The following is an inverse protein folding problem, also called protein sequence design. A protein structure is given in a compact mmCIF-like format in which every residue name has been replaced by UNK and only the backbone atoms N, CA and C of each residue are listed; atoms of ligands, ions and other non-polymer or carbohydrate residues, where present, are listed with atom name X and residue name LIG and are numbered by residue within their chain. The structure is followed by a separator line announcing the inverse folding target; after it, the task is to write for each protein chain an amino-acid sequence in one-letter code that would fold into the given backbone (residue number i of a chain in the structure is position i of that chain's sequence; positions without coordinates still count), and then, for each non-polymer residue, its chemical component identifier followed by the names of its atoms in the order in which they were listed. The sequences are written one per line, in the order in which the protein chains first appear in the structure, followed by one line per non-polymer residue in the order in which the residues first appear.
data_IF_072795532258
#
_entry.id   IF_072795532258
#
_cell.length_a   1.000
_cell.length_b   1.000
_cell.length_c   1.000
_cell.angle_alpha   90.00
_cell.angle_beta   90.00
_cell.angle_gamma   90.00
#
_symmetry.space_group_name_H-M   'P 1'
#
loop_
_entity.id
_entity.type
_entity.pdbx_description
1 polymer ?
#
# COMPACT_ATOMS: atom_id res chain seq x y z
N UNK A 1 -7.51 -0.48 -25.57
CA UNK A 1 -7.52 -1.04 -24.07
C UNK A 1 -6.44 0.18 -23.44
N UNK A 2 -6.47 0.73 -22.62
CA UNK A 2 -5.39 1.58 -22.01
C UNK A 2 -4.51 0.70 -20.76
N UNK A 3 -3.35 0.71 -21.43
CA UNK A 3 -1.93 -0.09 -20.32
C UNK A 3 -2.04 0.90 -18.90
N UNK A 4 -2.18 -0.51 -17.97
CA UNK A 4 -2.21 -0.02 -16.97
C UNK A 4 -1.04 -0.86 -15.97
N UNK A 5 -0.48 -0.58 -15.00
CA UNK A 5 0.27 -1.58 -13.94
C UNK A 5 -0.17 -1.78 -12.69
N UNK A 6 0.67 -2.70 -12.09
CA UNK A 6 0.59 -2.39 -10.68
C UNK A 6 1.14 -1.70 -9.96
N UNK A 7 1.18 -1.04 -8.83
CA UNK A 7 2.24 -0.83 -7.93
C UNK A 7 1.78 -1.52 -6.59
N UNK A 8 2.97 -1.68 -5.71
CA UNK A 8 2.70 -2.36 -4.66
C UNK A 8 4.62 -1.99 -3.58
N UNK A 9 3.59 -1.53 -2.32
CA UNK A 9 4.84 -1.20 -1.45
C UNK A 9 4.19 -2.90 -0.13
N UNK A 10 6.12 -2.57 -0.13
CA UNK A 10 6.42 -3.85 0.84
C UNK A 10 6.30 -3.29 2.28
N UNK A 11 6.46 -2.29 2.94
CA UNK A 11 6.05 -1.99 3.97
C UNK A 11 4.69 -1.86 4.46
N UNK A 12 3.77 -0.72 3.67
CA UNK A 12 2.51 -0.50 4.31
C UNK A 12 1.29 -1.30 3.57
N UNK A 13 1.99 -2.76 2.93
CA UNK A 13 1.35 -3.45 1.63
C UNK A 13 0.53 -2.60 1.14
N UNK A 14 0.08 -1.12 0.75
CA UNK A 14 -0.46 -0.34 -0.37
C UNK A 14 -0.44 -0.88 -1.67
N UNK A 15 -1.24 -1.01 -2.38
CA UNK A 15 -1.57 -1.78 -3.41
C UNK A 15 -2.40 -0.86 -4.63
N UNK A 16 -2.36 -0.41 -5.80
CA UNK A 16 -2.38 0.45 -7.12
C UNK A 16 -2.77 -0.13 -8.32
N UNK A 17 -3.60 -0.13 -9.24
CA UNK A 17 -3.67 -0.09 -10.29
C UNK A 17 -3.50 1.59 -10.92
N UNK A 18 -2.43 1.79 -11.63
CA UNK A 18 -2.31 3.31 -12.21
C UNK A 18 -2.26 3.14 -13.66
N UNK A 19 -2.61 3.57 -14.32
CA UNK A 19 -3.22 4.03 -15.66
C UNK A 19 -1.98 5.20 -16.19
N UNK A 20 -1.83 5.32 -17.96
CA UNK A 20 -0.26 5.82 -18.25
C UNK A 20 -0.55 7.49 -17.46
N UNK A 21 -1.34 7.80 -17.29
CA UNK A 21 -1.93 9.78 -16.40
C UNK A 21 -1.27 9.32 -15.55
N UNK A 22 -1.87 8.37 -14.47
CA UNK A 22 -1.66 7.84 -12.94
C UNK A 22 -0.33 8.06 -12.89
N UNK A 23 0.48 7.35 -13.43
CA UNK A 23 2.37 6.96 -13.71
C UNK A 23 3.02 8.28 -13.88
N UNK A 24 2.43 9.29 -15.08
CA UNK A 24 3.02 10.14 -15.41
C UNK A 24 3.22 11.38 -14.61
N UNK A 25 1.87 11.51 -14.13
CA UNK A 25 1.68 12.39 -12.54
C UNK A 25 2.40 12.23 -11.53
N UNK A 26 2.98 10.42 -11.17
CA UNK A 26 3.61 10.06 -10.19
C UNK A 26 5.13 10.45 -10.69
N UNK A 27 5.68 10.56 -12.41
CA UNK A 27 7.04 10.95 -12.53
C UNK A 27 7.04 12.43 -12.72
N UNK A 28 5.97 13.35 -12.73
CA UNK A 28 6.16 14.53 -12.56
C UNK A 28 6.23 15.22 -11.40
N UNK A 29 5.90 14.23 -10.27
CA UNK A 29 6.03 15.04 -8.74
C UNK A 29 7.34 15.02 -8.43
N UNK A 30 8.04 13.78 -9.05
CA UNK A 30 9.23 13.60 -8.60
C UNK A 30 10.54 14.72 -9.71
N UNK A 31 9.65 15.47 -10.31
CA UNK A 31 10.50 16.46 -11.20
C UNK A 31 11.37 15.77 -12.00
N UNK A 32 11.00 14.52 -12.36
CA UNK A 32 11.76 13.68 -13.83
C UNK A 32 11.21 13.89 -14.98
N UNK A 33 10.62 14.75 -15.07
CA UNK A 33 9.46 14.89 -16.28
C UNK A 33 9.38 16.84 -16.84
N UNK A 34 9.67 16.82 -18.24
CA UNK A 34 9.71 18.24 -18.27
C UNK A 34 8.03 18.26 -19.08
N UNK A 35 7.26 19.29 -18.52
CA UNK A 35 6.52 19.45 -18.72
C UNK A 35 5.29 19.55 -20.20
N UNK A 36 6.56 20.22 -21.28
CA UNK A 36 5.78 20.39 -22.50
C UNK A 36 5.98 19.07 -23.24
N UNK A 37 6.02 18.05 -23.03
CA UNK A 37 6.64 16.56 -23.91
C UNK A 37 5.59 15.31 -23.64
N UNK A 38 4.40 15.24 -24.38
CA UNK A 38 3.78 14.20 -24.86
C UNK A 38 4.65 12.82 -24.81
N UNK A 39 4.35 12.26 -24.08
CA UNK A 39 4.79 10.93 -23.67
C UNK A 39 3.94 9.71 -23.88
N UNK A 40 4.69 8.70 -24.47
CA UNK A 40 3.67 7.67 -25.24
C UNK A 40 3.31 6.80 -23.45
N UNK A 41 2.43 6.00 -23.79
CA UNK A 41 2.27 5.00 -22.82
C UNK A 41 3.46 4.14 -22.31
N UNK A 42 3.73 3.42 -23.16
CA UNK A 42 4.98 2.23 -23.12
C UNK A 42 6.10 3.19 -22.59
N UNK A 43 6.43 3.89 -22.86
CA UNK A 43 7.74 4.66 -22.75
C UNK A 43 7.68 5.24 -21.08
N UNK A 44 6.39 5.95 -20.99
CA UNK A 44 5.76 6.36 -19.63
C UNK A 44 6.01 4.99 -18.30
N UNK A 45 5.47 4.01 -19.09
CA UNK A 45 5.71 2.77 -17.88
C UNK A 45 6.85 1.96 -17.85
N UNK A 46 7.78 1.81 -19.32
CA UNK A 46 8.84 1.53 -19.31
C UNK A 46 9.73 2.17 -18.22
N UNK A 47 10.25 3.75 -17.85
CA UNK A 47 10.47 4.83 -17.26
C UNK A 47 9.91 4.43 -15.71
N UNK A 48 8.92 4.66 -15.24
CA UNK A 48 8.29 4.09 -14.24
C UNK A 48 8.83 2.69 -13.78
N UNK A 49 8.94 2.01 -14.35
CA UNK A 49 9.34 0.47 -13.70
C UNK A 49 10.89 0.72 -13.54
N UNK A 50 11.49 1.77 -14.37
CA UNK A 50 13.10 1.35 -14.13
C UNK A 50 13.50 2.39 -12.94
N UNK A 51 12.37 3.44 -12.54
CA UNK A 51 12.86 3.91 -11.08
C UNK A 51 11.91 3.51 -10.28
N UNK A 52 11.64 2.37 -9.68
CA UNK A 52 10.55 1.75 -9.19
C UNK A 52 11.53 1.97 -7.45
N UNK A 53 12.91 1.44 -7.67
CA UNK A 53 13.48 1.34 -6.47
C UNK A 53 13.72 3.18 -5.88
N UNK A 54 13.22 4.36 -6.67
CA UNK A 54 13.84 6.00 -6.11
C UNK A 54 11.84 5.99 -5.99
N UNK A 55 10.96 5.79 -6.20
CA UNK A 55 9.91 6.24 -5.70
C UNK A 55 9.32 5.34 -4.45
N UNK A 56 8.94 6.64 -3.77
CA UNK A 56 8.15 6.04 -2.49
C UNK A 56 6.69 6.66 -2.36
N UNK A 57 6.27 5.16 -1.76
CA UNK A 57 4.92 4.87 -1.01
C UNK A 57 4.54 6.06 -0.72
N UNK A 58 3.21 6.62 -1.68
CA UNK A 58 2.21 7.44 -1.27
C UNK A 58 1.43 7.48 0.01
N UNK A 59 1.40 6.52 0.58
CA UNK A 59 0.53 6.07 1.53
C UNK A 59 1.86 5.99 3.02
N UNK A 60 2.85 5.03 2.83
CA UNK A 60 3.70 5.53 4.12
C UNK A 60 5.18 6.28 4.14
N UNK A 61 5.55 6.21 2.64
CA UNK A 61 6.38 6.81 2.43
C UNK A 61 8.07 6.45 2.11
N UNK A 62 8.07 5.02 2.80
CA UNK A 62 8.89 4.03 2.30
C UNK A 62 9.33 4.22 0.93
N UNK A 63 10.89 4.33 0.59
CA UNK A 63 11.14 4.25 -0.89
C UNK A 63 11.46 2.84 -0.99
N UNK A 64 11.30 2.30 -2.45
CA UNK A 64 11.13 1.37 -3.15
C UNK A 64 9.60 1.03 -3.44
N UNK A 65 9.14 0.81 -4.67
CA UNK A 65 7.54 0.18 -4.63
C UNK A 65 7.81 -0.90 -5.83
N UNK A 66 7.15 -1.60 -5.81
CA UNK A 66 7.13 -2.69 -6.73
C UNK A 66 6.55 -2.37 -7.67
N UNK A 67 6.91 -2.49 -9.09
CA UNK A 67 5.71 -2.11 -10.37
C UNK A 67 5.88 -2.75 -11.53
N UNK A 68 4.48 -3.59 -11.12
CA UNK A 68 4.49 -4.87 -12.17
C UNK A 68 3.34 -4.56 -13.22
N UNK A 69 3.39 -5.41 -14.50
CA UNK A 69 2.06 -5.77 -14.79
C UNK A 69 0.63 -6.41 -13.75
N UNK A 70 -0.27 -5.47 -14.57
CA UNK A 70 -1.66 -6.24 -13.64
C UNK A 70 -1.83 -7.67 -14.39
N UNK A 71 -2.57 -8.69 -13.15
CA UNK A 71 -2.43 -9.55 -13.51
C UNK A 71 -3.83 -9.68 -14.28
N UNK A 72 -3.41 -10.38 -15.97
CA UNK A 72 -4.45 -10.88 -16.29
C UNK A 72 -5.24 -12.17 -15.97
N UNK A 73 -6.31 -12.09 -16.23
CA UNK A 73 -7.28 -13.11 -15.51
C UNK A 73 -7.35 -14.36 -16.56
N UNK A 74 -6.64 -14.35 -17.33
CA UNK A 74 -6.55 -15.37 -18.61
C UNK A 74 -5.34 -16.41 -19.09
N UNK A 75 -4.53 -15.86 -18.20
CA UNK A 75 -3.02 -16.80 -18.15
C UNK A 75 -3.06 -18.29 -17.60
N UNK A 76 -3.32 -19.18 -18.66
CA UNK A 76 -3.12 -20.71 -17.94
C UNK A 76 -2.17 -21.26 -17.25
N UNK A 77 -1.24 -20.48 -17.03
CA UNK A 77 -0.16 -21.01 -16.28
C UNK A 77 -0.46 -21.08 -14.77
N UNK A 78 0.06 -22.07 -14.21
CA UNK A 78 -0.25 -22.34 -13.11
C UNK A 78 0.22 -21.44 -11.96
N UNK A 79 -1.37 -20.86 -11.41
CA UNK A 79 -1.42 -19.60 -10.69
C UNK A 79 -0.63 -19.67 -9.68
N UNK A 80 0.21 -18.75 -9.36
CA UNK A 80 0.91 -18.82 -8.24
C UNK A 80 0.18 -17.90 -7.44
N UNK A 81 -0.68 -18.42 -6.22
CA UNK A 81 -2.11 -18.02 -5.50
C UNK A 81 -1.05 -16.90 -4.89
N UNK A 82 -1.76 -15.71 -5.01
CA UNK A 82 -1.77 -14.09 -4.50
C UNK A 82 -1.89 -14.00 -3.33
N UNK A 83 -1.24 -13.46 -1.84
CA UNK A 83 -1.45 -13.43 -0.75
C UNK A 83 -2.93 -12.39 -0.79
N UNK A 84 -3.66 -12.61 0.13
CA UNK A 84 -4.81 -11.94 0.23
C UNK A 84 -4.80 -10.19 0.98
N UNK A 85 -3.48 -10.17 1.35
CA UNK A 85 -2.86 -9.01 2.13
C UNK A 85 -2.09 -7.85 1.42
N UNK A 86 -1.39 -8.16 0.57
CA UNK A 86 -0.05 -8.04 -0.03
C UNK A 86 -0.37 -8.18 -1.78
N UNK A 87 -1.06 -9.35 -2.26
CA UNK A 87 -0.90 -9.59 -3.66
C UNK A 87 -0.05 -10.46 -4.42
N UNK A 88 1.26 -10.15 -3.17
CA UNK A 88 2.41 -10.93 -3.71
C UNK A 88 2.49 -12.34 -3.74
N UNK A 89 2.75 -13.19 -4.80
CA UNK A 89 2.83 -14.75 -5.10
C UNK A 89 3.35 -15.38 -3.65
N UNK A 90 2.30 -15.96 -3.28
CA UNK A 90 2.66 -16.94 -1.93
C UNK A 90 3.69 -18.36 -2.17
N UNK A 91 5.45 -17.92 -1.52
CA UNK A 91 6.12 -18.69 -2.13
C UNK A 91 5.23 -20.41 -1.86
N UNK A 92 6.37 -21.60 -2.74
CA UNK A 92 5.72 -22.89 -3.15
C UNK A 92 6.01 -23.20 -2.13
N UNK A 93 7.28 -23.43 -1.21
CA UNK A 93 7.53 -23.70 -0.30
C UNK A 93 6.78 -23.77 0.66
N UNK A 94 6.13 -22.41 1.04
CA UNK A 94 4.98 -22.54 1.92
C UNK A 94 3.66 -23.02 1.47
N UNK A 95 2.98 -22.88 0.43
CA UNK A 95 2.11 -23.50 -0.91
C UNK A 95 1.69 -24.91 -0.45
N UNK A 96 3.33 -25.73 -0.51
CA UNK A 96 3.48 -27.29 -0.02
C UNK A 96 3.48 -28.04 0.94
N UNK A 97 3.82 -26.68 1.85
CA UNK A 97 3.76 -26.89 3.46
C UNK A 97 2.12 -27.07 3.97
N UNK A 98 1.64 -25.79 3.30
CA UNK A 98 0.72 -25.40 4.08
C UNK A 98 -0.54 -25.46 2.86
N UNK A 99 -1.74 -25.53 2.00
CA UNK A 99 -1.75 -25.89 1.00
C UNK A 99 -3.22 -24.54 1.29
N UNK A 100 -3.64 -24.73 2.18
CA UNK A 100 -4.61 -23.83 2.55
C UNK A 100 -4.03 -22.02 2.81
N UNK A 101 -2.84 -21.80 3.22
CA UNK A 101 -2.17 -20.45 3.45
C UNK A 101 -2.62 -19.61 2.19
N UNK A 102 -3.59 -18.67 2.87
CA UNK A 102 -3.96 -17.46 2.11
C UNK A 102 -3.41 -16.18 2.41
N UNK A 103 -1.94 -16.07 2.95
CA UNK A 103 -1.33 -14.91 3.04
C UNK A 103 0.38 -15.23 3.30
N UNK A 104 1.35 -14.26 2.52
CA UNK A 104 2.49 -14.80 2.35
C UNK A 104 3.00 -14.99 3.80
N UNK A 105 4.29 -15.13 4.23
CA UNK A 105 5.32 -14.98 5.27
C UNK A 105 5.38 -13.67 6.30
N UNK A 106 5.30 -13.08 5.44
CA UNK A 106 5.69 -11.53 5.61
C UNK A 106 4.03 -11.09 6.45
N UNK A 107 3.41 -11.09 5.67
CA UNK A 107 1.53 -10.11 6.40
C UNK A 107 1.02 -11.49 7.35
N UNK A 108 1.52 -12.78 7.28
CA UNK A 108 0.97 -13.44 8.13
C UNK A 108 1.85 -13.16 9.66
N UNK A 109 3.51 -12.53 9.52
CA UNK A 109 3.73 -12.73 10.63
C UNK A 109 3.37 -11.11 11.33
N UNK A 110 2.67 -10.09 10.82
CA UNK A 110 2.29 -9.17 10.99
C UNK A 110 0.91 -8.88 11.86
N UNK A 111 0.11 -10.08 11.41
CA UNK A 111 -1.18 -10.47 12.03
C UNK A 111 -0.86 -11.03 13.11
N UNK A 112 0.21 -12.16 13.26
CA UNK A 112 0.49 -13.10 14.49
C UNK A 112 0.85 -12.10 15.76
N UNK A 113 1.99 -11.42 14.98
CA UNK A 113 2.62 -9.96 16.24
C UNK A 113 1.54 -9.23 16.59
N UNK A 114 -0.02 -8.83 16.37
CA UNK A 114 -0.69 -8.23 16.79
C UNK A 114 -1.17 -6.64 16.15
N UNK A 115 -0.37 -7.00 14.68
CA UNK A 115 -0.38 -5.80 14.08
C UNK A 115 -1.34 -5.48 13.53
N UNK A 116 -2.51 -5.98 14.03
CA UNK A 116 -4.27 -6.35 13.25
C UNK A 116 -4.64 -5.05 13.14
N UNK A 117 -5.18 -3.74 12.02
CA UNK A 117 -5.71 -2.81 12.20
C UNK A 117 -6.84 -3.16 12.55
N UNK A 118 -6.89 -3.06 13.87
CA UNK A 118 -8.97 -2.85 14.64
C UNK A 118 -9.12 -1.94 14.24
N UNK A 119 -10.48 -2.33 14.03
CA UNK A 119 -11.71 -2.11 13.10
C UNK A 119 -11.42 -0.17 13.35
N UNK A 120 -10.80 0.11 12.78
CA UNK A 120 -10.26 1.35 13.22
C UNK A 120 -11.58 2.21 13.35
N UNK A 121 -12.08 2.82 14.65
CA UNK A 121 -12.74 4.18 15.13
C UNK A 121 -12.41 5.18 14.49
N UNK A 122 -13.12 5.24 13.20
CA UNK A 122 -13.21 6.85 12.38
C UNK A 122 -13.58 8.10 13.70
N UNK A 123 -13.07 9.07 13.35
CA UNK A 123 -13.43 10.43 13.74
C UNK A 123 -14.68 11.02 12.96
N UNK A 124 -15.95 11.73 13.71
CA UNK A 124 -16.66 11.78 13.30
C UNK A 124 -16.69 13.54 12.46
N UNK A 125 -15.53 14.13 12.66
CA UNK A 125 -15.71 15.20 12.29
C UNK A 125 -14.71 15.20 10.96
N UNK A 126 -13.83 14.02 11.13
CA UNK A 126 -12.47 14.76 9.83
C UNK A 126 -12.79 12.96 9.10
N UNK A 127 -13.20 11.99 9.47
CA UNK A 127 -12.92 10.79 8.75
C UNK A 127 -11.39 10.11 8.93
N UNK A 128 -10.65 10.63 9.65
CA UNK A 128 -8.98 10.41 10.31
C UNK A 128 -9.61 9.20 11.17
N UNK A 129 -9.00 7.56 11.20
CA UNK A 129 -8.99 6.90 12.21
C UNK A 129 -8.60 7.18 13.40
N UNK A 130 -9.41 7.25 14.65
CA UNK A 130 -8.99 7.25 15.97
C UNK A 130 -8.00 6.56 16.93
N UNK A 131 -7.06 6.57 17.50
CA UNK A 131 -5.67 6.28 18.23
C UNK A 131 -5.97 6.03 19.89
N UNK A 132 -5.45 4.98 20.05
CA UNK A 132 -5.52 5.02 21.52
C UNK A 132 -4.47 5.86 22.09
N UNK A 133 -4.20 7.03 23.04
CA UNK A 133 -3.56 7.69 23.48
C UNK A 133 -4.07 7.78 25.57
N UNK A 134 -2.88 7.78 25.96
CA UNK A 134 -2.73 8.29 27.02
C UNK A 134 -2.99 9.52 27.42
N UNK A 135 -4.07 9.66 28.50
CA UNK A 135 -4.28 10.93 28.72
C UNK A 135 -3.44 11.54 30.30
N UNK A 136 -2.96 12.17 29.95
CA UNK A 136 -2.49 13.04 31.26
C UNK A 136 -3.16 13.75 32.22
N UNK A 137 -3.19 13.14 33.34
CA UNK A 137 -3.93 14.05 34.37
C UNK A 137 -3.46 13.53 35.93
N UNK A 138 -3.30 14.06 37.00
CA UNK A 138 -2.52 14.09 37.91
C UNK A 138 -3.52 12.46 38.98
N UNK A 139 -3.01 11.41 38.32
CA UNK A 139 -3.79 10.21 38.85
C UNK A 139 -3.58 8.77 37.97
N UNK A 140 -4.59 7.83 38.60
CA UNK A 140 -4.57 6.96 37.33
C UNK A 140 -4.79 7.03 35.44
N UNK A 141 -3.54 6.32 34.67
CA UNK A 141 -3.13 6.24 33.60
C UNK A 141 -4.81 5.89 32.98
N UNK A 142 -5.50 7.01 32.37
CA UNK A 142 -6.43 6.38 31.37
C UNK A 142 -6.24 6.57 30.05
N UNK A 143 -6.89 5.33 29.21
CA UNK A 143 -6.49 5.64 27.71
C UNK A 143 -7.97 5.97 27.25
N UNK A 144 -7.64 6.68 26.30
CA UNK A 144 -8.94 7.34 25.33
C UNK A 144 -8.86 7.37 24.14
N UNK A 145 -9.47 7.26 23.41
CA UNK A 145 -9.64 7.10 21.77
C UNK A 145 -9.66 8.96 21.53
N UNK A 146 -8.60 9.19 20.84
CA UNK A 146 -8.35 10.43 19.83
C UNK A 146 -7.71 10.43 18.63
N UNK A 147 -8.85 11.73 18.42
CA UNK A 147 -8.19 11.69 16.64
C UNK A 147 -6.97 11.81 16.26
N UNK A 148 -6.53 10.54 15.17
CA UNK A 148 -5.08 10.56 15.02
C UNK A 148 -4.71 12.03 13.72
N UNK A 149 -5.70 13.18 13.19
CA UNK A 149 -5.17 13.80 12.68
C UNK A 149 -4.41 15.31 13.28
N UNK A 150 -3.26 16.05 12.71
CA UNK A 150 -2.54 16.70 13.41
C UNK A 150 -2.89 18.43 12.44
N UNK A 151 -3.79 19.36 13.11
CA UNK A 151 -3.80 19.09 14.88
C UNK A 151 -5.18 18.13 14.69
N UNK A 152 -4.99 17.55 15.99
CA UNK A 152 -6.19 16.48 16.32
C UNK A 152 -7.55 17.86 16.46
N UNK A 153 -8.64 16.41 15.79
CA UNK A 153 -10.17 17.36 16.15
C UNK A 153 -10.46 17.39 17.62
N UNK A 154 -10.77 18.49 17.90
CA UNK A 154 -11.77 18.52 19.42
C UNK A 154 -12.76 17.61 19.76
N UNK A 155 -13.17 16.78 19.97
CA UNK A 155 -14.30 16.24 20.01
C UNK A 155 -14.78 16.73 21.45
N UNK A 156 -15.12 17.78 21.12
CA UNK A 156 -16.22 18.70 21.91
C UNK A 156 -16.89 19.03 21.48
#
# INVERSE_FOLDING_TARGET
MGLVVDVRCDDCGDHRLLDAAGALQWLRSLGRVRSQQAWDADVVFEVFRGIADELSCRKCGARGVFVGLPRDEDDDWPEARACQECGRPIPPERLAALPEAARCVSCQQRIDAGDDPAPAEYCPKCGSPMVLRASRGSGITRHTMQCSNVPPCRLR
#
